data_IF_366168652811
#
_entry.id   IF_366168652811
#
_cell.length_a   1.000
_cell.length_b   1.000
_cell.length_c   1.000
_cell.angle_alpha   90.00
_cell.angle_beta   90.00
_cell.angle_gamma   90.00
#
_symmetry.space_group_name_H-M   'P 1'
#
loop_
_entity.id
_entity.type
_entity.pdbx_description
1 polymer ?
#
# COMPACT_ATOMS: atom_id res chain seq x y z
N UNK A 1 -31.27 19.22 -5.26
CA UNK A 1 -32.18 19.63 -5.04
C UNK A 1 -33.45 19.06 -5.44
N UNK A 2 -33.37 18.57 -7.28
CA UNK A 2 -34.37 18.13 -7.91
C UNK A 2 -34.50 16.04 -7.66
N UNK A 3 -33.33 15.84 -7.42
CA UNK A 3 -33.20 14.54 -7.14
C UNK A 3 -33.26 14.58 -5.63
N UNK A 4 -32.91 14.74 -4.81
CA UNK A 4 -33.43 15.08 -3.36
C UNK A 4 -34.58 15.26 -3.60
N UNK A 5 -35.42 16.35 -4.37
CA UNK A 5 -37.28 15.92 -3.65
C UNK A 5 -37.78 14.77 -4.07
N UNK A 6 -37.07 14.56 -5.32
CA UNK A 6 -37.50 13.21 -6.03
C UNK A 6 -37.50 12.05 -4.89
N UNK A 7 -36.68 11.65 -4.40
CA UNK A 7 -36.15 10.81 -3.62
C UNK A 7 -36.36 10.86 -1.93
N UNK A 8 -37.30 12.25 -1.89
CA UNK A 8 -37.27 11.91 -0.49
C UNK A 8 -36.57 12.77 0.55
N UNK A 9 -35.31 12.71 0.07
CA UNK A 9 -33.82 13.22 0.71
C UNK A 9 -33.76 14.37 1.10
N UNK A 10 -34.57 15.05 2.31
CA UNK A 10 -34.89 16.05 2.34
C UNK A 10 -33.68 16.46 3.26
N UNK A 11 -32.50 15.63 4.03
CA UNK A 11 -31.54 15.99 4.42
C UNK A 11 -30.10 15.79 3.81
N UNK A 12 -29.88 15.43 2.41
CA UNK A 12 -29.51 15.32 1.49
C UNK A 12 -28.13 14.82 1.69
N UNK A 13 -28.31 13.52 2.86
CA UNK A 13 -27.01 12.68 3.37
C UNK A 13 -27.86 11.20 3.06
N UNK A 14 -28.85 11.02 2.35
CA UNK A 14 -29.40 9.57 1.54
C UNK A 14 -28.27 9.12 0.86
N UNK A 15 -29.01 8.57 -0.15
CA UNK A 15 -28.23 8.07 -1.86
C UNK A 15 -28.43 9.01 -2.70
N UNK A 16 -28.96 10.08 -2.36
CA UNK A 16 -29.03 11.28 -3.43
C UNK A 16 -27.47 12.10 -3.10
N UNK A 17 -27.06 12.05 -1.94
CA UNK A 17 -25.40 12.31 -1.61
C UNK A 17 -24.63 11.82 -2.62
N UNK A 18 -24.80 10.19 -2.91
CA UNK A 18 -23.45 9.64 -3.64
C UNK A 18 -24.22 9.84 -5.11
N UNK A 19 -22.82 9.98 -6.05
CA UNK A 19 -22.71 10.03 -7.34
C UNK A 19 -22.53 8.36 -7.85
N UNK A 20 -22.78 8.36 -8.91
CA UNK A 20 -22.56 6.86 -9.87
C UNK A 20 -21.15 6.43 -9.36
N UNK A 21 -20.52 7.51 -9.99
CA UNK A 21 -18.60 7.01 -9.60
C UNK A 21 -18.43 6.67 -8.10
N UNK A 22 -19.21 7.17 -6.72
CA UNK A 22 -19.00 7.03 -5.49
C UNK A 22 -19.67 5.63 -5.23
N UNK A 23 -20.57 5.17 -6.11
CA UNK A 23 -21.32 3.91 -5.59
C UNK A 23 -20.11 3.08 -6.51
N UNK A 24 -19.87 3.29 -7.08
CA UNK A 24 -19.15 2.05 -8.02
C UNK A 24 -17.52 1.78 -7.55
N UNK A 25 -17.09 3.31 -7.00
CA UNK A 25 -15.74 3.06 -6.25
C UNK A 25 -15.54 1.63 -6.00
N UNK A 26 -14.24 0.77 -6.37
CA UNK A 26 -13.65 -0.15 -5.59
C UNK A 26 -12.71 -0.44 -4.71
N UNK A 27 -12.04 -1.04 -3.56
CA UNK A 27 -10.95 -0.74 -2.58
C UNK A 27 -10.00 -1.23 -3.82
N UNK A 28 -8.54 -0.32 -4.11
CA UNK A 28 -7.78 -0.34 -5.12
C UNK A 28 -6.82 -1.66 -4.70
N UNK A 29 -7.28 -2.65 -3.91
CA UNK A 29 -7.01 -3.89 -3.25
C UNK A 29 -7.79 -5.08 -4.17
N UNK A 30 -8.60 -4.59 -4.46
CA UNK A 30 -9.43 -5.83 -4.81
C UNK A 30 -9.21 -6.45 -6.35
N UNK A 31 -8.12 -6.09 -6.55
CA UNK A 31 -7.48 -7.20 -8.38
C UNK A 31 -6.52 -7.65 -7.74
N UNK A 32 -6.25 -8.21 -6.67
CA UNK A 32 -4.85 -8.83 -5.89
C UNK A 32 -5.70 -10.28 -6.17
N UNK A 33 -4.57 -11.21 -6.75
CA UNK A 33 -5.00 -12.26 -6.79
C UNK A 33 -4.45 -13.07 -5.84
N UNK A 34 -3.56 -12.60 -4.88
CA UNK A 34 -2.90 -13.08 -3.22
C UNK A 34 -2.83 -12.10 -2.61
N UNK A 35 -2.83 -12.25 -1.04
CA UNK A 35 -2.36 -11.91 0.05
C UNK A 35 -1.60 -12.03 0.58
N UNK A 36 -0.31 -11.59 1.15
CA UNK A 36 0.96 -12.51 1.74
C UNK A 36 1.03 -11.85 2.77
N UNK A 37 1.04 -12.54 3.80
CA UNK A 37 1.34 -11.99 5.47
C UNK A 37 2.79 -11.16 5.61
N UNK A 38 3.53 -10.35 6.03
CA UNK A 38 4.16 -10.07 6.37
C UNK A 38 5.10 -9.01 7.27
N UNK A 39 6.07 -8.84 7.79
CA UNK A 39 6.46 -8.10 8.47
C UNK A 39 7.41 -6.40 7.84
N UNK A 40 7.04 -5.27 8.38
CA UNK A 40 7.27 -3.68 8.22
C UNK A 40 8.99 -3.97 9.07
N UNK A 41 10.02 -3.69 7.69
CA UNK A 41 11.61 -4.04 8.37
C UNK A 41 11.53 -2.54 8.72
N UNK A 42 10.93 -1.29 8.52
CA UNK A 42 11.33 -0.05 8.92
C UNK A 42 11.50 0.68 9.97
N UNK A 43 11.33 0.22 11.50
CA UNK A 43 11.27 0.62 12.67
C UNK A 43 10.98 -0.22 13.61
N UNK A 44 11.61 -0.59 14.89
CA UNK A 44 11.47 -1.41 15.76
C UNK A 44 10.09 -1.93 16.05
N UNK A 45 9.04 -1.50 15.67
CA UNK A 45 8.03 -1.43 16.35
C UNK A 45 7.48 -2.97 15.80
N UNK A 46 8.04 -3.19 14.11
CA UNK A 46 7.88 -4.56 13.54
C UNK A 46 5.97 -4.83 13.23
N UNK A 47 5.38 -3.83 12.86
CA UNK A 47 4.20 -3.46 12.40
C UNK A 47 3.49 -5.20 11.10
N UNK A 48 2.63 -5.84 11.61
CA UNK A 48 2.02 -6.86 10.71
C UNK A 48 1.58 -6.13 9.37
N UNK A 49 2.22 -6.82 8.38
CA UNK A 49 1.31 -5.94 6.89
C UNK A 49 0.72 -7.31 6.07
N UNK A 50 -0.08 -6.75 4.87
CA UNK A 50 -0.67 -7.79 4.16
C UNK A 50 -0.54 -6.81 3.17
N UNK A 51 0.27 -7.82 2.06
CA UNK A 51 1.18 -7.57 0.98
C UNK A 51 0.29 -8.00 -0.30
N UNK A 52 -0.44 -7.43 -0.51
CA UNK A 52 -1.31 -7.80 -1.97
C UNK A 52 -0.52 -7.59 -3.38
N UNK A 53 -0.68 -8.94 -3.77
CA UNK A 53 0.01 -9.44 -4.95
C UNK A 53 -0.76 -9.34 -6.15
N UNK A 54 -0.66 -9.42 -7.38
CA UNK A 54 -0.95 -9.49 -8.68
C UNK A 54 -0.24 -9.72 -9.77
N UNK A 55 -0.42 -11.14 -10.20
CA UNK A 55 0.59 -11.48 -11.75
C UNK A 55 2.13 -11.66 -11.24
N UNK A 56 1.97 -11.76 -9.99
CA UNK A 56 3.51 -12.03 -9.26
C UNK A 56 4.15 -10.44 -8.78
N UNK A 57 3.72 -9.60 -8.99
CA UNK A 57 3.74 -8.09 -8.69
C UNK A 57 3.09 -7.96 -7.55
N UNK A 58 3.59 -6.73 -6.80
CA UNK A 58 3.07 -6.21 -5.51
C UNK A 58 2.32 -4.94 -5.62
N UNK A 59 1.03 -5.13 -5.82
CA UNK A 59 0.11 -3.77 -5.68
C UNK A 59 -0.31 -2.77 -4.96
N UNK A 60 -0.36 -3.52 -3.47
CA UNK A 60 -0.47 -2.67 -2.81
C UNK A 60 -0.13 -3.13 -1.48
N UNK A 61 -0.04 -2.39 -0.26
CA UNK A 61 0.38 -2.80 1.03
C UNK A 61 -0.47 -1.95 2.00
N UNK A 62 -1.18 -3.08 2.87
CA UNK A 62 -1.96 -2.35 4.18
C UNK A 62 -1.34 -3.04 5.51
N UNK A 63 -2.02 -2.75 6.76
CA UNK A 63 -1.57 -3.38 7.56
C UNK A 63 -1.96 -4.55 8.04
N UNK A 64 -1.65 -5.29 8.75
CA UNK A 64 -2.60 -6.82 9.45
C UNK A 64 -3.71 -6.49 10.40
N UNK A 65 -4.67 -6.77 10.27
CA UNK A 65 -5.84 -6.81 11.07
C UNK A 65 -5.36 -7.47 12.57
N UNK A 66 -4.44 -8.95 11.77
CA UNK A 66 -4.20 -10.07 13.24
C UNK A 66 -3.19 -9.60 13.81
N UNK A 67 -2.27 -8.58 13.47
CA UNK A 67 -1.23 -8.25 14.23
C UNK A 67 -1.37 -7.70 15.56
N UNK A 68 -0.79 -8.31 16.51
CA UNK A 68 -0.83 -7.82 17.84
C UNK A 68 -0.26 -7.10 18.44
N UNK A 69 0.66 -6.28 17.40
CA UNK A 69 1.59 -4.75 18.05
C UNK A 69 0.90 -4.05 17.14
N UNK A 70 0.07 -4.16 16.07
CA UNK A 70 -0.54 -2.79 15.14
C UNK A 70 -2.05 -2.85 14.60
N UNK A 71 -2.55 -3.84 14.99
CA UNK A 71 -4.13 -4.07 14.61
C UNK A 71 -4.30 -3.48 13.35
N UNK A 72 -4.06 -3.67 12.14
CA UNK A 72 -4.00 -2.97 10.87
C UNK A 72 -3.69 -1.35 10.61
N UNK A 73 -2.70 -0.97 11.53
CA UNK A 73 -2.27 0.41 12.08
C UNK A 73 -0.98 0.52 11.19
N UNK A 74 -0.85 1.41 10.20
CA UNK A 74 0.23 1.83 9.77
C UNK A 74 0.84 3.13 9.69
N UNK A 75 2.20 3.39 9.56
CA UNK A 75 2.50 4.93 9.47
C UNK A 75 2.95 4.93 7.91
N UNK A 76 2.66 6.16 7.33
CA UNK A 76 3.40 6.36 6.18
C UNK A 76 4.55 5.33 5.33
N UNK A 77 5.66 5.19 6.26
CA UNK A 77 6.82 4.60 6.15
C UNK A 77 6.33 3.62 5.67
N UNK A 78 5.55 2.49 6.47
CA UNK A 78 5.27 0.92 6.32
C UNK A 78 4.25 0.69 5.58
N UNK A 79 3.35 2.11 5.17
CA UNK A 79 2.57 1.76 3.90
C UNK A 79 3.35 2.00 2.85
N UNK A 80 4.21 2.47 2.72
CA UNK A 80 5.29 2.83 1.64
C UNK A 80 6.31 2.07 1.41
N UNK A 81 6.68 0.78 2.12
CA UNK A 81 7.53 -0.20 1.73
C UNK A 81 7.43 -0.78 0.70
N UNK A 82 6.11 -0.55 -0.04
CA UNK A 82 6.43 -1.29 -1.64
C UNK A 82 7.48 -0.55 -2.52
N UNK A 83 8.15 0.41 -2.08
CA UNK A 83 9.23 1.20 -3.17
C UNK A 83 10.41 0.83 -2.55
N UNK A 84 10.71 0.25 -1.55
CA UNK A 84 12.13 -0.46 -0.85
C UNK A 84 11.88 -1.99 -1.89
N UNK A 85 11.26 -2.45 -2.92
CA UNK A 85 11.22 -3.47 -3.44
C UNK A 85 11.23 -3.21 -4.96
N UNK A 86 10.92 -2.20 -5.36
CA UNK A 86 10.00 -1.85 -6.52
C UNK A 86 11.39 -0.45 -6.76
N UNK A 87 11.93 0.13 -6.35
CA UNK A 87 12.79 1.84 -6.24
C UNK A 87 14.10 1.09 -7.18
N UNK A 88 14.39 2.19 -8.02
CA UNK A 88 15.33 2.04 -8.89
C UNK A 88 16.72 2.19 -8.42
N UNK A 89 16.86 2.49 -6.82
CA UNK A 89 18.13 2.64 -6.14
C UNK A 89 18.82 1.34 -5.61
N UNK A 90 17.89 0.29 -6.00
CA UNK A 90 18.52 -0.83 -5.77
C UNK A 90 19.65 -1.54 -6.50
N UNK A 91 20.46 -1.56 -6.11
CA UNK A 91 21.79 -2.07 -7.01
C UNK A 91 21.89 -3.58 -6.70
N UNK A 92 22.33 -4.26 -8.60
CA UNK A 92 21.58 -5.67 -8.43
C UNK A 92 22.99 -6.49 -9.01
N UNK A 93 23.83 -5.49 -8.80
CA UNK A 93 25.70 -5.80 -9.16
C UNK A 93 26.15 -5.47 -7.85
N UNK A 94 27.43 -6.86 -7.93
CA UNK A 94 28.25 -6.66 -6.57
C UNK A 94 29.16 -5.62 -7.25
N UNK A 95 29.42 -5.45 -5.93
CA UNK A 95 30.86 -3.31 -6.03
C UNK A 95 31.67 -3.68 -5.23
N UNK A 96 32.59 -3.31 -5.65
CA UNK A 96 34.21 -3.54 -5.42
C UNK A 96 34.79 -2.00 -4.99
N UNK A 97 35.35 -1.66 -3.60
CA UNK A 97 36.35 -0.78 -4.05
C UNK A 97 37.31 -1.42 -3.00
N UNK A 98 38.40 -0.93 -3.97
CA UNK A 98 40.52 -0.84 -3.83
C UNK A 98 40.08 -0.63 -2.68
N UNK A 99 41.24 -0.76 -2.16
CA UNK A 99 42.13 -0.48 -0.88
C UNK A 99 42.36 1.33 -1.37
N UNK A 100 41.78 2.30 -0.18
CA UNK A 100 42.48 3.43 -0.22
C UNK A 100 41.74 3.76 -1.38
N UNK A 101 40.78 3.60 -2.31
CA UNK A 101 40.13 4.06 -3.54
C UNK A 101 38.68 4.93 -2.79
N UNK A 102 38.39 6.10 -3.53
CA UNK A 102 36.90 6.74 -3.12
C UNK A 102 36.10 5.88 -3.95
N UNK A 103 36.33 5.55 -5.30
CA UNK A 103 34.76 4.85 -6.24
C UNK A 103 34.78 3.49 -5.94
N UNK A 104 33.07 2.92 -6.32
CA UNK A 104 33.03 1.75 -6.24
C UNK A 104 33.04 1.36 -7.98
N UNK A 105 33.79 0.25 -8.06
CA UNK A 105 33.67 -0.65 -9.24
C UNK A 105 32.93 -1.79 -9.41
N UNK A 106 32.39 -2.53 -10.54
CA UNK A 106 31.83 -3.49 -10.73
C UNK A 106 32.66 -4.53 -10.12
N UNK A 107 32.30 -5.33 -9.54
CA UNK A 107 32.94 -6.61 -9.76
C UNK A 107 33.32 -7.69 -10.04
#
# INVERSE_FOLDING_TARGET
MLRQLKDRDLTAFGETAYSKRSIELQPRTKTADKVVKSICPYCAVGCGQNVYVKDGRITDIEGDPDSPISEGCLCPKGAATFQLVTGSHRTHQVLYRKPYGTAWEPL
#
